data_IF_584880789436
#
_entry.id   IF_584880789436
#
_cell.length_a   1.000
_cell.length_b   1.000
_cell.length_c   1.000
_cell.angle_alpha   90.00
_cell.angle_beta   90.00
_cell.angle_gamma   90.00
#
_symmetry.space_group_name_H-M   'P 1'
#
loop_
_entity.id
_entity.type
_entity.pdbx_description
1 polymer ?
#
# COMPACT_ATOMS: atom_id res chain seq x y z
N UNK A 1 2.83 6.49 9.03
CA UNK A 1 3.21 6.23 7.78
C UNK A 1 4.73 5.58 7.58
N UNK A 2 5.56 6.49 7.53
CA UNK A 2 6.87 6.47 7.59
C UNK A 2 7.07 5.29 8.56
N UNK A 3 7.00 5.00 9.89
CA UNK A 3 7.50 4.14 10.58
C UNK A 3 6.93 2.76 10.33
N UNK A 4 5.91 2.66 10.32
CA UNK A 4 5.00 1.10 9.18
C UNK A 4 5.60 0.99 8.42
N UNK A 5 6.15 1.73 7.11
CA UNK A 5 7.03 1.37 6.23
C UNK A 5 8.58 0.79 6.56
N UNK A 6 8.87 1.42 7.27
CA UNK A 6 10.29 1.23 8.06
C UNK A 6 10.28 -0.45 8.99
N UNK A 7 9.31 -0.47 9.46
CA UNK A 7 8.69 -1.83 9.79
C UNK A 7 8.30 -2.77 9.12
N UNK A 8 7.84 -2.63 7.79
CA UNK A 8 7.47 -3.07 6.85
C UNK A 8 9.25 -3.69 6.00
N UNK A 9 9.84 -2.91 5.61
CA UNK A 9 10.89 -3.14 5.19
C UNK A 9 11.89 -4.00 6.06
N UNK A 10 11.76 -3.68 7.61
CA UNK A 10 12.78 -4.89 8.39
C UNK A 10 11.86 -6.72 8.21
N UNK A 11 11.02 -6.39 8.20
CA UNK A 11 9.85 -7.63 8.22
C UNK A 11 10.27 -8.36 6.87
N UNK A 12 10.48 -7.68 5.34
CA UNK A 12 10.98 -8.04 4.24
C UNK A 12 12.30 -8.13 4.01
N UNK A 13 13.00 -8.37 5.16
CA UNK A 13 14.50 -8.27 5.40
C UNK A 13 15.63 -7.16 5.04
N UNK A 14 15.15 -6.17 5.15
CA UNK A 14 16.23 -5.02 4.22
C UNK A 14 16.27 -3.75 5.58
N UNK A 15 17.15 -4.32 6.03
CA UNK A 15 17.25 -2.84 7.08
C UNK A 15 17.06 -1.57 6.79
N UNK A 16 15.71 -1.00 7.32
CA UNK A 16 15.65 -0.17 7.24
C UNK A 16 16.50 1.40 7.27
N UNK A 17 17.72 1.11 8.12
CA UNK A 17 18.68 2.24 8.83
C UNK A 17 18.66 3.12 9.94
N UNK A 18 19.05 4.04 10.44
CA UNK A 18 18.89 4.48 11.64
C UNK A 18 17.78 5.81 11.26
N UNK A 19 16.82 6.16 12.33
CA UNK A 19 15.74 7.20 12.18
C UNK A 19 16.19 8.62 11.39
N UNK A 20 17.75 8.51 11.60
CA UNK A 20 18.40 10.12 10.51
C UNK A 20 18.28 9.64 8.94
N UNK A 21 18.11 7.99 8.37
CA UNK A 21 18.35 7.79 7.06
C UNK A 21 17.30 8.59 6.30
N UNK A 22 18.16 8.89 5.26
CA UNK A 22 17.52 10.07 4.39
C UNK A 22 16.28 9.46 3.64
N UNK A 23 16.21 8.53 3.32
CA UNK A 23 14.94 8.14 2.90
C UNK A 23 13.56 8.29 3.69
N UNK A 24 13.92 8.23 5.22
CA UNK A 24 12.62 8.41 5.66
C UNK A 24 12.13 9.65 5.71
N UNK A 25 12.86 10.67 5.55
CA UNK A 25 12.91 12.29 5.42
C UNK A 25 11.60 12.69 4.13
N UNK A 26 12.44 12.23 3.10
CA UNK A 26 11.84 11.85 1.63
C UNK A 26 10.58 11.26 1.61
N UNK A 27 10.15 10.29 2.24
CA UNK A 27 8.95 9.40 2.45
C UNK A 27 8.28 10.41 2.98
N UNK A 28 8.47 10.69 4.20
CA UNK A 28 7.62 11.96 4.97
C UNK A 28 7.25 13.30 4.28
N UNK A 29 7.79 13.52 3.44
CA UNK A 29 7.37 14.65 2.27
C UNK A 29 6.82 14.12 1.07
N UNK A 30 7.01 12.98 0.63
CA UNK A 30 6.12 11.93 -0.59
C UNK A 30 4.66 12.16 0.17
N UNK A 31 4.49 11.52 1.17
CA UNK A 31 3.75 10.96 2.43
C UNK A 31 2.46 12.46 2.13
N UNK A 32 3.19 13.65 2.54
CA UNK A 32 2.47 15.06 2.93
C UNK A 32 2.06 15.19 1.67
N UNK A 33 2.77 15.33 0.54
CA UNK A 33 2.20 16.12 -0.44
C UNK A 33 0.95 14.95 -1.09
N UNK A 34 0.59 13.88 -0.79
CA UNK A 34 0.13 12.73 -1.32
C UNK A 34 -1.51 13.23 -0.88
N UNK A 35 -1.11 13.18 0.48
CA UNK A 35 -2.09 13.65 1.47
C UNK A 35 -3.07 14.79 1.42
N UNK A 36 -2.39 15.80 0.60
CA UNK A 36 -2.79 16.66 0.45
C UNK A 36 -3.45 17.45 -0.93
N UNK A 37 -3.09 15.88 -1.88
CA UNK A 37 -3.97 15.63 -3.23
C UNK A 37 -5.15 13.89 -3.10
N UNK A 38 -6.05 14.65 -2.42
CA UNK A 38 -7.11 13.10 -2.04
C UNK A 38 -7.82 12.37 -2.90
N UNK A 39 -7.94 13.45 -3.69
CA UNK A 39 -8.46 12.72 -5.85
C UNK A 39 -7.55 11.39 -6.11
N UNK A 40 -6.62 11.24 -5.56
CA UNK A 40 -5.59 10.56 -6.15
C UNK A 40 -4.87 9.14 -4.94
N UNK A 41 -5.17 9.59 -4.05
CA UNK A 41 -4.11 8.87 -2.92
C UNK A 41 -5.12 8.77 -1.42
N UNK A 42 -4.87 8.12 -1.10
CA UNK A 42 -5.70 7.80 0.42
C UNK A 42 -4.27 6.72 1.34
N UNK A 43 -4.76 6.93 2.73
CA UNK A 43 -4.02 5.89 3.71
C UNK A 43 -4.99 5.69 4.98
N UNK A 44 -4.90 4.54 5.01
CA UNK A 44 -6.07 3.66 6.30
C UNK A 44 -4.82 3.25 6.97
N UNK A 45 -4.80 3.44 8.85
CA UNK A 45 -4.29 3.57 9.83
C UNK A 45 -5.31 2.41 10.50
N UNK A 46 -5.30 1.39 11.68
CA UNK A 46 -5.40 0.95 12.85
C UNK A 46 -4.67 2.18 14.36
N UNK A 47 -5.43 2.68 14.88
CA UNK A 47 -4.18 3.48 15.81
C UNK A 47 -5.12 2.74 17.10
N UNK A 48 -4.13 2.21 17.92
CA UNK A 48 -4.33 1.74 18.90
C UNK A 48 -3.77 2.98 20.29
N UNK A 49 -4.17 3.40 21.07
CA UNK A 49 -4.08 4.27 22.57
C UNK A 49 -3.21 5.25 21.45
N UNK A 50 -3.17 5.75 20.59
CA UNK A 50 -2.64 7.04 20.19
C UNK A 50 -1.58 6.72 19.20
N UNK A 51 -1.17 5.26 18.95
CA UNK A 51 0.05 4.92 18.26
C UNK A 51 -0.56 4.18 16.70
N UNK A 52 -0.10 4.50 15.58
CA UNK A 52 -0.37 3.64 14.44
C UNK A 52 -0.13 2.31 14.29
N UNK A 53 -0.49 1.43 14.62
CA UNK A 53 -0.11 0.02 14.77
C UNK A 53 -0.48 -1.02 13.28
N UNK A 54 -1.27 -0.69 12.53
CA UNK A 54 -1.23 -1.05 11.02
C UNK A 54 -2.19 -0.11 10.25
N UNK A 55 -1.46 -0.23 9.06
CA UNK A 55 -2.10 0.62 7.88
C UNK A 55 -1.40 0.09 6.34
N UNK A 56 -2.25 0.71 5.65
CA UNK A 56 -1.92 0.79 3.79
C UNK A 56 -2.22 1.84 3.36
N UNK A 57 -2.14 2.01 1.93
CA UNK A 57 -2.40 2.98 1.08
C UNK A 57 -2.03 2.25 0.06
N UNK A 58 -2.95 3.45 -1.13
CA UNK A 58 -3.62 3.82 -2.16
C UNK A 58 -2.75 4.77 -3.01
N UNK A 59 -2.77 4.68 -4.19
CA UNK A 59 -1.91 6.04 -5.45
C UNK A 59 -2.82 5.60 -6.44
N UNK A 60 -3.64 6.21 -6.98
CA UNK A 60 -4.26 6.22 -7.92
C UNK A 60 -3.74 7.20 -9.47
N UNK A 61 -2.94 6.47 -9.97
CA UNK A 61 -2.65 7.31 -11.32
C UNK A 61 -3.30 7.10 -12.74
N UNK A 62 -3.29 7.92 -13.29
CA UNK A 62 -3.39 7.57 -15.00
C UNK A 62 -2.87 6.78 -15.79
N UNK A 63 -3.66 5.85 -16.58
CA UNK A 63 -2.79 4.58 -17.31
C UNK A 63 -3.19 5.25 -18.63
N UNK A 64 -2.68 4.30 -19.62
CA UNK A 64 -3.62 4.16 -20.92
C UNK A 64 -4.45 3.36 -20.83
N UNK A 65 -6.20 3.62 -21.23
CA UNK A 65 -7.02 2.79 -21.32
C UNK A 65 -6.87 1.89 -22.11
N UNK A 66 -7.45 0.66 -22.13
CA UNK A 66 -7.14 -0.60 -22.31
C UNK A 66 -8.66 -1.08 -22.84
N UNK A 67 -9.06 -2.21 -23.26
CA UNK A 67 -10.06 -3.23 -23.21
C UNK A 67 -10.93 -3.80 -21.83
N UNK A 68 -9.68 -3.54 -21.20
CA UNK A 68 -10.32 -3.90 -19.59
C UNK A 68 -10.52 -3.00 -18.44
N UNK A 69 -9.82 -2.12 -18.81
CA UNK A 69 -9.58 -0.49 -18.01
C UNK A 69 -9.90 0.92 -18.83
N UNK A 70 -11.35 0.80 -19.35
CA UNK A 70 -11.89 1.75 -20.18
C UNK A 70 -11.66 3.54 -19.22
N UNK A 71 -11.38 3.60 -18.11
CA UNK A 71 -11.54 4.87 -17.31
C UNK A 71 -9.93 5.40 -17.13
N UNK A 72 -8.79 4.23 -17.82
CA UNK A 72 -7.64 4.78 -17.58
C UNK A 72 -7.39 5.23 -16.22
N UNK A 73 -7.62 4.57 -15.55
CA UNK A 73 -7.07 5.22 -14.08
C UNK A 73 -6.95 3.89 -13.73
N UNK A 74 -5.60 3.55 -12.82
CA UNK A 74 -5.61 2.62 -11.83
C UNK A 74 -5.00 2.83 -10.89
N UNK A 75 -5.22 2.13 -9.71
CA UNK A 75 -5.16 2.02 -8.25
C UNK A 75 -3.67 1.32 -7.76
N UNK A 76 -2.90 1.75 -7.38
CA UNK A 76 -1.87 0.44 -6.69
C UNK A 76 -1.81 0.65 -5.12
N UNK A 77 -2.22 -0.59 -4.45
CA UNK A 77 -2.27 -0.77 -3.06
C UNK A 77 -0.67 -1.35 -2.18
N UNK A 78 -0.22 -0.24 -1.50
CA UNK A 78 1.22 -0.34 -1.18
C UNK A 78 1.68 0.02 0.31
N UNK A 79 2.44 -0.67 1.07
CA UNK A 79 2.20 -0.26 2.34
C UNK A 79 1.94 -0.53 3.33
N UNK A 80 1.47 -1.79 2.66
CA UNK A 80 0.61 -2.64 3.78
C UNK A 80 1.49 -3.29 5.04
N UNK A 81 1.34 -2.84 6.14
CA UNK A 81 1.74 -3.22 7.20
C UNK A 81 1.31 -3.26 8.91
N UNK A 82 1.45 -4.55 9.30
CA UNK A 82 1.09 -4.56 10.60
C UNK A 82 2.37 -5.01 11.98
N UNK A 83 2.24 -4.19 12.66
CA UNK A 83 3.52 -4.31 13.39
C UNK A 83 3.37 -5.38 14.64
N UNK A 84 5.08 -5.82 14.46
CA UNK A 84 4.97 -6.89 15.18
C UNK A 84 3.83 -6.92 16.98
N UNK A 85 3.85 -8.11 17.20
CA UNK A 85 2.99 -7.69 18.63
C UNK A 85 1.23 -7.71 18.24
N UNK A 86 1.01 -6.96 17.02
CA UNK A 86 -0.14 -6.69 16.77
C UNK A 86 -0.93 -7.25 15.52
N UNK A 87 -0.03 -8.57 15.03
CA UNK A 87 -0.64 -9.62 13.99
C UNK A 87 -1.93 -10.87 14.94
N UNK A 88 -2.59 -11.32 13.65
CA UNK A 88 -3.33 -12.00 14.15
C UNK A 88 -4.74 -11.75 14.30
N UNK A 89 -4.74 -10.02 14.26
CA UNK A 89 -6.05 -9.90 15.40
C UNK A 89 -6.98 -9.37 13.78
N UNK A 90 -6.73 -9.73 12.50
CA UNK A 90 -7.10 -8.81 11.36
C UNK A 90 -7.26 -7.25 10.81
N UNK A 91 -6.15 -6.45 12.03
CA UNK A 91 -5.87 -5.49 11.50
C UNK A 91 -5.11 -4.96 10.14
N UNK A 92 -4.55 -5.69 9.36
CA UNK A 92 -4.56 -5.42 8.11
C UNK A 92 -5.45 -5.76 6.83
N UNK A 93 -6.23 -6.77 7.22
CA UNK A 93 -7.56 -6.77 6.58
C UNK A 93 -8.33 -5.39 6.83
N UNK A 94 -8.74 -4.74 7.85
CA UNK A 94 -9.32 -3.68 7.66
C UNK A 94 -8.89 -2.72 7.33
N UNK A 95 -7.27 -2.80 7.58
CA UNK A 95 -6.62 -1.21 6.51
C UNK A 95 -6.83 -1.59 4.74
N UNK A 96 -6.81 -2.53 4.51
CA UNK A 96 -6.85 -2.70 2.79
C UNK A 96 -8.53 -2.96 2.92
N UNK A 97 -9.43 -3.25 3.84
CA UNK A 97 -10.68 -3.34 3.14
C UNK A 97 -11.27 -1.31 3.00
N UNK A 98 -10.84 -0.66 3.92
CA UNK A 98 -11.22 0.63 3.95
C UNK A 98 -10.33 1.37 2.55
N UNK A 99 -9.24 0.78 2.26
CA UNK A 99 -8.57 1.00 0.72
C UNK A 99 -9.45 0.13 -0.02
N UNK A 100 -9.78 -0.61 -0.20
CA UNK A 100 -10.95 -0.82 -1.14
C UNK A 100 -12.33 -0.15 -1.54
N UNK A 101 -12.34 0.39 -0.27
CA UNK A 101 -14.18 0.94 0.11
C UNK A 101 -13.87 2.35 -0.22
N UNK A 102 -12.90 3.12 -0.05
CA UNK A 102 -12.29 4.30 -0.93
C UNK A 102 -12.03 4.14 -2.09
N UNK A 103 -11.41 3.49 -2.30
CA UNK A 103 -10.80 3.55 -4.17
C UNK A 103 -12.27 3.26 -4.68
N UNK A 104 -13.57 2.79 -5.06
CA UNK A 104 -14.88 2.38 -4.99
C UNK A 104 -15.76 3.61 -5.12
N UNK A 105 -15.59 4.34 -3.48
CA UNK A 105 -16.52 5.52 -3.57
C UNK A 105 -15.61 6.95 -4.28
N UNK A 106 -14.67 7.00 -4.07
CA UNK A 106 -13.74 8.57 -4.52
C UNK A 106 -13.16 8.32 -6.04
N UNK A 107 -12.92 7.44 -6.56
CA UNK A 107 -12.20 7.05 -7.79
C UNK A 107 -13.10 6.18 -9.14
N UNK A 108 -12.25 6.47 -10.34
CA UNK A 108 -12.64 5.76 -11.43
C UNK A 108 -11.87 4.42 -11.92
N UNK A 109 -11.41 4.14 -10.33
CA UNK A 109 -10.25 3.03 -11.26
C UNK A 109 -10.90 1.32 -10.99
N UNK A 110 -10.32 0.91 -12.25
CA UNK A 110 -11.39 -0.20 -12.50
C UNK A 110 -10.54 -1.88 -12.07
N UNK A 111 -9.52 -1.18 -11.12
CA UNK A 111 -8.48 -2.08 -10.80
C UNK A 111 -7.73 -1.84 -9.90
N UNK A 112 -6.96 -2.55 -8.88
CA UNK A 112 -6.15 -2.52 -8.21
C UNK A 112 -5.31 -3.23 -7.54
N UNK A 113 -4.18 -3.23 -7.82
CA UNK A 113 -2.60 -3.88 -8.14
C UNK A 113 -2.04 -3.89 -7.03
N UNK A 114 -0.91 -4.70 -6.43
CA UNK A 114 -0.49 -4.90 -5.46
C UNK A 114 0.76 -6.09 -5.66
N UNK A 115 1.77 -6.25 -4.87
CA UNK A 115 3.29 -7.11 -4.78
C UNK A 115 2.56 -7.89 -3.22
N UNK A 116 1.99 -9.18 -3.31
CA UNK A 116 1.74 -9.81 -2.37
C UNK A 116 2.91 -10.35 -1.97
N UNK A 117 3.45 -10.63 -0.27
CA UNK A 117 4.35 -10.68 0.46
C UNK A 117 3.78 -12.50 0.47
N UNK A 118 4.80 -13.37 0.96
CA UNK A 118 3.97 -14.60 1.09
C UNK A 118 3.78 -15.21 2.64
N UNK A 119 3.47 -13.87 3.67
CA UNK A 119 2.96 -13.89 4.69
C UNK A 119 1.61 -13.14 4.56
N UNK A 120 1.65 -12.52 3.53
CA UNK A 120 0.77 -11.11 3.14
C UNK A 120 -0.61 -11.81 2.60
N UNK A 121 -0.06 -12.85 1.78
CA UNK A 121 -0.91 -13.27 0.54
C UNK A 121 -2.43 -14.20 0.42
N UNK A 122 -2.38 -14.59 1.92
CA UNK A 122 -3.69 -14.92 2.51
C UNK A 122 -4.87 -14.05 2.83
N UNK A 123 -4.43 -13.02 3.31
CA UNK A 123 -5.51 -11.52 3.53
C UNK A 123 -5.97 -11.22 2.34
N UNK A 124 -4.87 -11.01 0.98
CA UNK A 124 -5.81 -10.28 -0.53
C UNK A 124 -6.54 -11.37 -1.09
N UNK A 125 -6.19 -12.58 -0.68
CA UNK A 125 -7.16 -13.74 -1.41
C UNK A 125 -8.27 -13.35 -1.09
N UNK A 126 -8.66 -13.24 0.73
CA UNK A 126 -9.69 -13.53 1.20
C UNK A 126 -10.82 -12.44 1.13
N UNK A 127 -9.68 -10.98 0.51
CA UNK A 127 -10.84 -9.43 -0.43
C UNK A 127 -11.10 -9.81 -1.82
N UNK A 128 -10.59 -11.06 -2.16
CA UNK A 128 -11.19 -11.20 -3.90
C UNK A 128 -10.13 -10.71 -4.81
N UNK A 129 -8.68 -10.32 -4.49
CA UNK A 129 -7.16 -10.38 -5.24
C UNK A 129 -7.57 -11.58 -5.21
N UNK A 130 -7.14 -11.58 -7.10
CA UNK A 130 -6.66 -13.05 -7.28
C UNK A 130 -4.94 -12.81 -8.16
N UNK A 131 -4.17 -13.36 -8.22
CA UNK A 131 -2.55 -13.36 -8.92
C UNK A 131 -2.98 -13.16 -10.45
N UNK A 132 -2.14 -12.37 -10.94
CA UNK A 132 -1.79 -11.99 -11.97
C UNK A 132 -1.80 -12.91 -13.56
N UNK A 133 -2.54 -12.72 -14.44
CA UNK A 133 -2.30 -13.82 -15.47
C UNK A 133 -0.88 -14.22 -16.21
N UNK A 134 0.01 -12.69 -15.43
CA UNK A 134 1.48 -13.22 -16.16
C UNK A 134 2.19 -12.63 -15.05
N UNK A 135 3.56 -12.91 -15.31
CA UNK A 135 4.53 -12.57 -13.96
C UNK A 135 4.66 -11.26 -13.73
N UNK A 136 5.23 -10.65 -13.24
CA UNK A 136 5.58 -9.15 -12.70
C UNK A 136 6.84 -9.59 -13.48
N UNK A 137 7.82 -8.63 -13.85
CA UNK A 137 9.01 -8.74 -14.01
C UNK A 137 9.32 -7.07 -13.60
N UNK A 138 10.36 -7.01 -12.61
CA UNK A 138 11.95 -5.74 -12.58
C UNK A 138 12.80 -5.87 -12.85
N UNK A 139 13.46 -4.83 -13.43
CA UNK A 139 15.16 -4.88 -13.58
C UNK A 139 15.26 -3.29 -12.70
N UNK A 140 16.36 -3.65 -11.99
CA UNK A 140 17.56 -2.42 -11.70
C UNK A 140 18.04 -1.82 -12.41
N UNK A 141 17.88 -0.19 -12.89
CA UNK A 141 18.87 0.34 -13.61
C UNK A 141 19.62 0.97 -13.23
N UNK A 142 20.85 1.38 -13.19
CA UNK A 142 22.10 1.62 -12.57
C UNK A 142 21.87 3.26 -12.79
N UNK A 143 21.85 4.52 -11.98
CA UNK A 143 21.33 5.92 -11.66
C UNK A 143 22.56 6.81 -11.03
#
# INVERSE_FOLDING_TARGET
MVELRAAMFAAMGTDPGPAAAPWRSASLGWFAERLASPARFAAFVVDVEGRPVSGAAVECEPHSPNPWNPSGVRAELFNVCTLPGYGGRGFGRACVAAVLDWVRAETTAGTVRLSATAAGIGIYRSLGFTEARYPAMRLSVER
#
